data_IF_783583271891
#
_entry.id   IF_783583271891
#
_cell.length_a   1.000
_cell.length_b   1.000
_cell.length_c   1.000
_cell.angle_alpha   90.00
_cell.angle_beta   90.00
_cell.angle_gamma   90.00
#
_symmetry.space_group_name_H-M   'P 1'
#
loop_
_entity.id
_entity.type
_entity.pdbx_description
1 polymer ?
#
# COMPACT_ATOMS: atom_id res chain seq x y z
N UNK A 1 20.14 44.30 -31.55
CA UNK A 1 20.09 42.70 -31.58
C UNK A 1 19.34 42.61 -30.37
N UNK A 2 18.18 42.45 -29.87
CA UNK A 2 17.76 42.22 -29.06
C UNK A 2 17.87 40.94 -27.84
N UNK A 3 18.21 41.05 -27.16
CA UNK A 3 18.59 39.25 -26.84
C UNK A 3 17.48 38.58 -26.56
N UNK A 4 17.13 37.15 -26.92
CA UNK A 4 15.92 36.33 -26.72
C UNK A 4 16.15 35.76 -25.56
N UNK A 5 15.28 36.39 -24.48
CA UNK A 5 15.38 35.29 -23.44
C UNK A 5 14.93 33.97 -23.52
N UNK A 6 15.62 33.11 -23.50
CA UNK A 6 14.62 31.65 -23.30
C UNK A 6 14.28 31.57 -21.83
N UNK A 7 12.95 31.31 -21.95
CA UNK A 7 12.26 31.07 -20.32
C UNK A 7 12.99 29.75 -19.73
N UNK A 8 13.32 30.38 -18.42
CA UNK A 8 13.71 29.16 -17.51
C UNK A 8 12.64 28.05 -17.45
N UNK A 9 12.61 26.78 -17.51
CA UNK A 9 11.83 25.85 -17.30
C UNK A 9 11.90 25.83 -15.57
N UNK A 10 11.20 26.13 -15.13
CA UNK A 10 11.35 25.66 -13.55
C UNK A 10 11.36 23.97 -13.78
N UNK A 11 12.29 23.37 -12.85
CA UNK A 11 12.19 22.52 -12.47
C UNK A 11 10.80 21.77 -11.92
N UNK A 12 10.05 20.22 -12.27
CA UNK A 12 9.11 20.37 -11.77
C UNK A 12 9.27 19.31 -10.20
N UNK A 13 8.33 20.08 -9.45
CA UNK A 13 8.31 19.30 -8.23
C UNK A 13 8.32 17.54 -8.17
N UNK A 14 9.81 17.03 -7.26
CA UNK A 14 9.65 15.48 -7.22
C UNK A 14 8.18 15.01 -6.88
N UNK A 15 7.60 14.06 -8.00
CA UNK A 15 6.46 13.31 -7.20
C UNK A 15 6.48 11.98 -7.02
N UNK A 16 5.69 11.65 -5.87
CA UNK A 16 6.07 10.24 -5.17
C UNK A 16 4.59 9.53 -5.97
N UNK A 17 5.00 8.06 -6.62
CA UNK A 17 3.59 7.69 -7.62
C UNK A 17 3.69 6.18 -7.39
N UNK A 18 2.44 6.25 -7.21
CA UNK A 18 2.01 4.82 -6.38
C UNK A 18 0.84 4.42 -7.87
N UNK A 19 0.89 3.22 -8.14
CA UNK A 19 0.03 2.18 -8.71
C UNK A 19 -0.65 1.54 -8.25
N UNK A 20 -2.02 0.75 -8.15
CA UNK A 20 -2.97 -0.23 -7.23
C UNK A 20 -3.30 -0.82 -8.40
N UNK A 21 -3.51 -2.32 -8.40
CA UNK A 21 -4.64 -3.44 -8.71
C UNK A 21 -5.52 -3.95 -7.77
N UNK A 22 -6.56 -4.01 -7.45
CA UNK A 22 -7.43 -4.45 -6.79
C UNK A 22 -7.94 -5.82 -7.08
N UNK A 23 -7.41 -7.02 -6.57
CA UNK A 23 -7.39 -8.10 -6.91
C UNK A 23 -8.76 -8.55 -7.29
N UNK A 24 -10.29 -8.51 -5.95
CA UNK A 24 -11.37 -8.36 -5.59
C UNK A 24 -12.40 -7.90 -6.80
N UNK A 25 -11.83 -6.93 -6.52
CA UNK A 25 -13.03 -5.65 -7.48
C UNK A 25 -12.28 -5.29 -9.20
N UNK A 26 -10.99 -5.97 -9.34
CA UNK A 26 -10.93 -5.48 -10.67
C UNK A 26 -10.43 -4.36 -11.39
N UNK A 27 -10.08 -3.22 -10.36
CA UNK A 27 -10.33 -1.70 -9.92
C UNK A 27 -8.71 -1.81 -9.87
N UNK A 28 -8.45 -0.40 -11.25
CA UNK A 28 -7.41 0.19 -10.82
C UNK A 28 -6.74 1.75 -10.68
N UNK A 29 -5.87 2.07 -9.95
CA UNK A 29 -5.33 3.66 -9.90
C UNK A 29 -3.94 3.80 -9.85
N UNK A 30 -3.80 4.79 -10.96
CA UNK A 30 -2.42 5.04 -10.86
C UNK A 30 -2.49 6.52 -10.47
N UNK A 31 -1.79 7.18 -9.11
CA UNK A 31 -1.41 8.78 -8.99
C UNK A 31 -0.63 9.20 -8.17
N UNK A 32 -0.04 10.26 -8.34
CA UNK A 32 0.76 10.94 -7.81
C UNK A 32 0.15 11.95 -6.37
N UNK A 33 0.71 11.06 -5.16
CA UNK A 33 0.02 10.69 -4.05
C UNK A 33 0.69 12.33 -3.16
N UNK A 34 1.64 12.48 -3.31
CA UNK A 34 2.93 13.15 -3.01
C UNK A 34 3.60 14.34 -3.81
N UNK A 35 3.14 15.71 -3.78
CA UNK A 35 4.18 16.34 -5.07
C UNK A 35 4.97 17.86 -4.32
N UNK A 36 6.45 17.76 -4.25
CA UNK A 36 7.33 18.43 -3.79
C UNK A 36 7.02 18.39 -2.26
N UNK A 37 7.25 16.88 -1.99
CA UNK A 37 6.35 16.49 -0.12
C UNK A 37 5.16 16.85 0.31
N UNK A 38 4.44 17.42 -0.42
CA UNK A 38 2.94 17.99 0.04
C UNK A 38 2.26 16.83 -0.29
N UNK A 39 1.29 15.99 0.74
CA UNK A 39 0.50 15.10 0.28
C UNK A 39 -0.86 15.45 -1.19
N UNK A 40 -1.47 14.85 -1.61
CA UNK A 40 -2.44 15.18 -2.63
C UNK A 40 -3.79 14.20 -1.91
N UNK A 41 -4.76 15.41 -1.91
CA UNK A 41 -5.92 14.72 -0.67
C UNK A 41 -6.47 14.22 -1.73
N UNK A 42 -6.74 14.66 -3.20
CA UNK A 42 -7.51 13.84 -3.98
C UNK A 42 -7.07 12.64 -4.43
N UNK A 43 -5.52 12.08 -4.14
CA UNK A 43 -5.16 11.08 -5.00
C UNK A 43 -4.91 9.93 -3.64
N UNK A 44 -5.31 10.74 -2.03
CA UNK A 44 -5.06 9.75 -1.06
C UNK A 44 -6.64 9.30 -1.05
N UNK A 45 -7.58 10.04 -1.36
CA UNK A 45 -9.27 9.55 -1.51
C UNK A 45 -9.27 8.30 -2.65
N UNK A 46 -8.33 8.60 -3.82
CA UNK A 46 -8.54 7.71 -4.49
C UNK A 46 -8.21 6.66 -3.91
N UNK A 47 -6.63 6.47 -3.16
CA UNK A 47 -6.00 5.33 -2.82
C UNK A 47 -6.91 4.79 -1.39
N UNK A 48 -7.62 5.45 -0.77
CA UNK A 48 -8.59 5.06 0.22
C UNK A 48 -9.75 4.18 -0.34
N UNK A 49 -10.27 4.56 -1.54
CA UNK A 49 -11.09 4.03 -2.10
C UNK A 49 -10.98 2.93 -2.48
N UNK A 50 -9.93 2.48 -3.86
CA UNK A 50 -9.58 1.39 -4.10
C UNK A 50 -9.19 0.06 -2.58
N UNK A 51 -8.40 0.78 -1.95
CA UNK A 51 -8.30 0.11 -0.06
C UNK A 51 -9.55 -0.09 0.85
N UNK A 52 -10.77 -0.19 0.16
CA UNK A 52 -12.06 0.11 1.36
C UNK A 52 -11.66 -1.34 1.73
N UNK A 53 -12.51 -1.68 2.48
CA UNK A 53 -13.00 -3.04 2.49
C UNK A 53 -14.41 -3.15 1.62
N UNK A 54 -14.22 -3.83 0.75
CA UNK A 54 -14.96 -4.30 -0.47
C UNK A 54 -16.20 -5.41 -0.28
N UNK A 55 -16.34 -6.03 1.13
CA UNK A 55 -17.13 -6.88 1.27
C UNK A 55 -18.39 -5.69 1.92
N UNK A 56 -17.90 -4.89 2.37
CA UNK A 56 -19.32 -4.14 2.96
C UNK A 56 -19.57 -2.62 2.17
N UNK A 57 -18.15 -2.60 0.74
CA UNK A 57 -18.20 -1.46 0.62
C UNK A 57 -17.47 0.26 1.38
N UNK A 58 -16.90 -0.55 2.45
CA UNK A 58 -16.71 1.00 3.55
C UNK A 58 -15.27 0.95 3.38
N UNK A 59 -14.94 2.97 3.42
CA UNK A 59 -14.07 3.10 2.99
C UNK A 59 -13.67 3.94 4.32
N UNK A 60 -12.40 3.84 4.48
CA UNK A 60 -11.61 3.99 5.71
C UNK A 60 -10.28 5.32 5.09
N UNK A 61 -10.05 6.47 5.77
CA UNK A 61 -8.95 6.92 5.41
C UNK A 61 -7.55 5.86 5.73
N UNK A 62 -6.35 5.85 4.97
CA UNK A 62 -5.20 4.83 5.08
C UNK A 62 -4.40 6.30 5.48
N UNK A 63 -3.81 5.70 6.63
CA UNK A 63 -2.61 6.40 6.68
C UNK A 63 -1.29 7.09 6.01
N UNK A 64 -1.27 8.39 5.88
CA UNK A 64 -0.06 7.95 4.53
C UNK A 64 1.33 7.64 4.38
N UNK A 65 1.41 7.24 6.01
CA UNK A 65 2.96 5.98 5.91
C UNK A 65 2.82 5.29 5.29
N UNK A 66 1.38 4.58 4.75
CA UNK A 66 1.70 3.22 4.69
C UNK A 66 1.86 3.47 2.89
N UNK A 67 1.45 4.26 2.44
CA UNK A 67 1.73 4.45 1.07
C UNK A 67 3.06 5.14 0.93
N UNK A 68 4.00 5.97 1.92
CA UNK A 68 5.66 6.33 1.64
C UNK A 68 6.44 5.15 2.10
N UNK A 69 5.90 3.94 2.83
CA UNK A 69 6.45 2.50 3.45
C UNK A 69 6.14 2.11 1.84
N UNK A 70 4.88 2.14 0.96
CA UNK A 70 5.21 1.37 -0.29
C UNK A 70 5.79 2.62 -1.45
N UNK A 71 6.05 3.48 -1.15
CA UNK A 71 6.58 4.20 -2.39
C UNK A 71 8.63 3.66 -2.21
N UNK A 72 8.93 3.36 -0.78
CA UNK A 72 9.84 2.98 -0.40
C UNK A 72 10.23 1.63 -1.07
N UNK A 73 9.05 0.37 -1.08
CA UNK A 73 9.40 -0.88 -0.93
C UNK A 73 9.47 -0.48 -2.69
N UNK A 74 8.58 0.18 -3.67
CA UNK A 74 8.85 -0.22 -5.11
C UNK A 74 10.43 0.15 -4.93
N UNK A 75 11.07 1.66 -5.15
CA UNK A 75 12.36 1.90 -5.23
C UNK A 75 13.37 0.95 -4.91
N UNK A 76 13.09 0.08 -3.61
CA UNK A 76 13.81 -1.08 -3.37
C UNK A 76 13.79 -2.36 -4.27
N UNK A 77 12.67 -2.25 -4.68
CA UNK A 77 12.16 -3.38 -5.53
C UNK A 77 12.62 -2.90 -7.03
N UNK A 78 12.91 -1.58 -7.29
CA UNK A 78 13.50 -1.21 -9.13
C UNK A 78 11.89 -1.61 -9.69
N UNK A 79 11.02 -1.46 -8.96
CA UNK A 79 9.58 -1.88 -10.07
C UNK A 79 8.13 -0.58 -10.25
N UNK A 80 8.13 -0.41 -11.45
CA UNK A 80 6.85 0.68 -11.78
C UNK A 80 5.77 -0.38 -11.57
N UNK A 81 5.86 -1.39 -11.41
CA UNK A 81 4.35 -2.53 -11.48
C UNK A 81 3.32 -2.04 -10.70
N UNK A 82 2.43 -2.50 -10.54
CA UNK A 82 1.28 -1.83 -9.50
C UNK A 82 0.94 -3.19 -8.69
N UNK A 83 0.97 -2.39 -7.46
CA UNK A 83 0.92 -3.55 -6.34
C UNK A 83 -0.33 -3.68 -6.21
N UNK A 84 -0.25 -5.58 -6.17
CA UNK A 84 -1.56 -6.22 -6.01
C UNK A 84 -2.29 -6.03 -4.60
N UNK A 85 -3.45 -5.38 -4.98
CA UNK A 85 -4.09 -5.43 -3.12
C UNK A 85 -5.13 -6.97 -3.08
N UNK A 86 -4.46 -7.43 -1.98
CA UNK A 86 -4.99 -8.63 -1.41
C UNK A 86 -6.22 -8.19 -0.29
N UNK A 87 -5.50 -7.21 0.52
CA UNK A 87 -6.53 -6.54 1.31
C UNK A 87 -5.98 -5.16 1.74
N UNK A 88 -6.69 -4.75 2.05
CA UNK A 88 -6.53 -3.27 2.44
C UNK A 88 -7.27 -2.71 3.58
N UNK A 89 -8.05 -1.53 4.00
CA UNK A 89 -8.98 -1.72 4.83
C UNK A 89 -10.24 -2.82 5.35
N UNK A 90 -10.13 -3.25 6.46
CA UNK A 90 -10.57 -4.09 6.94
C UNK A 90 -11.66 -3.64 8.47
N UNK A 91 -13.36 -3.59 7.34
CA UNK A 91 -14.14 -3.42 9.00
C UNK A 91 -13.84 -4.50 10.47
N UNK A 92 -14.39 -3.85 11.61
CA UNK A 92 -14.18 -4.70 12.55
C UNK A 92 -15.58 -6.11 12.15
N UNK A 93 -16.38 -5.86 11.25
CA UNK A 93 -17.45 -6.86 11.11
C UNK A 93 -16.59 -8.08 9.99
N UNK A 94 -16.04 -7.18 9.37
CA UNK A 94 -15.01 -8.42 8.38
C UNK A 94 -14.04 -9.11 9.12
N UNK A 95 -13.51 -8.20 9.72
CA UNK A 95 -12.18 -8.88 10.52
C UNK A 95 -12.93 -10.18 11.48
N UNK A 96 -13.86 -9.71 12.42
CA UNK A 96 -14.59 -10.89 12.96
C UNK A 96 -14.98 -11.64 12.34
N UNK A 97 -15.66 -12.05 11.04
CA UNK A 97 -15.95 -12.75 10.09
C UNK A 97 -14.50 -13.95 9.51
N UNK A 98 -13.85 -12.99 9.43
CA UNK A 98 -12.55 -13.64 8.81
C UNK A 98 -11.79 -14.78 10.45
N UNK A 99 -11.95 -14.02 11.41
CA UNK A 99 -11.41 -14.97 12.28
C UNK A 99 -12.14 -16.09 12.81
N UNK A 100 -13.35 -15.89 12.88
CA UNK A 100 -14.36 -16.85 12.45
C UNK A 100 -14.41 -18.17 11.43
N UNK A 101 -14.28 -17.54 10.44
CA UNK A 101 -14.05 -18.85 9.36
C UNK A 101 -12.73 -19.39 8.89
N UNK A 102 -11.82 -18.94 9.92
CA UNK A 102 -10.25 -19.33 9.89
C UNK A 102 -9.80 -20.04 11.41
N UNK A 103 -10.27 -19.75 12.30
CA UNK A 103 -10.51 -20.12 13.57
C UNK A 103 -8.84 -19.36 14.14
N UNK A 104 -8.26 -20.71 14.98
CA UNK A 104 -6.99 -20.07 15.39
C UNK A 104 -5.99 -20.08 14.66
N UNK A 105 -5.94 -20.69 12.99
CA UNK A 105 -5.19 -20.80 12.04
C UNK A 105 -4.68 -19.74 11.00
N UNK A 106 -5.50 -19.00 11.02
CA UNK A 106 -5.90 -17.76 10.28
C UNK A 106 -4.35 -17.02 10.14
N UNK A 107 -4.63 -16.54 11.44
CA UNK A 107 -3.48 -15.43 11.49
C UNK A 107 -4.04 -13.69 11.61
N UNK A 108 -5.38 -14.12 11.59
CA UNK A 108 -6.28 -12.94 11.73
C UNK A 108 -6.12 -12.49 13.04
N UNK A 109 -5.54 -11.11 13.21
CA UNK A 109 -5.21 -10.67 14.47
C UNK A 109 -6.93 -10.19 15.01
N UNK A 110 -6.89 -9.98 16.53
CA UNK A 110 -8.40 -9.06 17.21
C UNK A 110 -8.01 -7.76 17.03
N UNK A 111 -6.67 -7.24 16.84
CA UNK A 111 -6.46 -5.71 16.89
C UNK A 111 -5.69 -5.96 16.05
N UNK A 112 -6.14 -5.87 14.58
CA UNK A 112 -5.85 -5.81 13.36
C UNK A 112 -5.03 -4.54 12.92
N UNK A 113 -4.06 -4.09 12.75
CA UNK A 113 -3.51 -2.51 11.58
C UNK A 113 -4.70 -2.52 10.48
N UNK A 114 -4.97 -3.23 9.83
CA UNK A 114 -5.65 -3.17 9.00
C UNK A 114 -7.41 -2.19 9.22
N UNK A 115 -7.71 -2.86 10.48
CA UNK A 115 -9.07 -2.31 10.57
C UNK A 115 -8.81 -0.79 10.99
N UNK A 116 -7.93 -0.01 11.49
CA UNK A 116 -6.92 1.50 11.63
C UNK A 116 -6.45 1.69 10.31
N UNK A 117 -6.28 1.38 8.89
CA UNK A 117 -5.86 1.69 8.33
C UNK A 117 -4.34 1.39 7.77
N UNK A 118 -3.75 0.70 8.52
CA UNK A 118 -2.30 1.01 9.24
C UNK A 118 -1.82 -0.54 8.75
N UNK A 119 -2.45 -0.68 7.19
CA UNK A 119 -1.41 -2.23 7.04
C UNK A 119 -2.36 -2.25 6.26
N UNK A 120 -1.87 -3.62 5.25
CA UNK A 120 -2.00 -3.57 3.50
C UNK A 120 -1.49 -5.24 3.42
N UNK A 121 -2.13 -5.90 2.79
CA UNK A 121 -2.13 -7.26 1.88
C UNK A 121 -1.19 -7.33 1.03
N UNK A 122 -0.13 -7.44 0.23
CA UNK A 122 0.29 -7.11 -1.29
C UNK A 122 0.94 -8.60 -1.76
N UNK A 123 0.60 -8.17 -2.97
CA UNK A 123 2.16 -9.02 -3.96
C UNK A 123 2.12 -7.97 -5.22
N UNK A 124 3.41 -8.32 -5.64
CA UNK A 124 3.78 -7.45 -7.15
C UNK A 124 4.25 -8.45 -8.04
N UNK A 125 3.56 -8.51 -9.07
CA UNK A 125 3.47 -8.98 -10.66
C UNK A 125 5.35 -8.69 -10.82
N UNK A 126 5.37 -9.78 -11.25
CA UNK A 126 7.39 -10.04 -11.58
C UNK A 126 7.99 -10.50 -10.83
N UNK A 127 7.61 -10.27 -9.48
CA UNK A 127 8.66 -10.26 -8.52
C UNK A 127 8.44 -11.61 -7.62
N UNK A 128 8.98 -12.38 -6.78
CA UNK A 128 9.07 -13.37 -6.32
C UNK A 128 8.88 -13.03 -4.79
N UNK A 129 7.72 -13.84 -4.29
CA UNK A 129 7.23 -13.44 -2.55
C UNK A 129 8.18 -13.44 -1.92
N UNK A 130 9.04 -14.23 -1.69
CA UNK A 130 10.07 -14.09 -0.64
C UNK A 130 11.07 -12.80 -0.91
N UNK A 131 11.78 -12.43 -2.04
CA UNK A 131 11.83 -11.01 -2.37
C UNK A 131 11.57 -9.92 -2.31
N UNK A 132 10.19 -9.71 -2.30
CA UNK A 132 8.99 -8.88 -1.28
C UNK A 132 9.13 -8.90 -0.10
N UNK A 133 8.83 -9.85 0.39
CA UNK A 133 9.35 -9.93 1.80
C UNK A 133 10.88 -9.33 2.50
N UNK A 134 11.70 -9.46 2.03
CA UNK A 134 13.08 -9.50 1.98
C UNK A 134 13.29 -7.97 1.95
N UNK A 135 12.88 -7.38 0.79
CA UNK A 135 12.83 -6.04 0.52
C UNK A 135 11.89 -5.05 1.38
N UNK A 136 10.45 -5.85 2.11
CA UNK A 136 10.27 -4.78 3.18
C UNK A 136 11.16 -4.67 4.66
N UNK A 137 11.23 -6.25 4.68
CA UNK A 137 12.13 -6.43 6.06
C UNK A 137 12.95 -5.55 5.81
N UNK A 138 13.78 -5.05 5.01
CA UNK A 138 15.00 -4.64 4.68
C UNK A 138 15.22 -2.82 4.81
N UNK A 139 13.50 -2.28 5.15
CA UNK A 139 13.18 -1.23 5.18
C UNK A 139 13.04 -0.93 6.51
N UNK A 140 12.91 -1.80 7.20
CA UNK A 140 12.72 -1.71 9.18
C UNK A 140 11.80 -0.46 9.69
N UNK A 141 10.62 -0.37 8.67
CA UNK A 141 9.50 0.76 8.55
C UNK A 141 8.22 0.25 9.76
N UNK A 142 7.73 -1.04 10.10
CA UNK A 142 7.04 -1.85 10.55
C UNK A 142 6.71 -2.90 10.62
N UNK A 143 5.68 -3.92 10.69
CA UNK A 143 5.16 -5.13 10.92
C UNK A 143 5.71 -5.78 9.00
N UNK A 144 6.59 -7.18 9.08
CA UNK A 144 6.01 -7.59 8.01
C UNK A 144 5.78 -9.14 8.08
N UNK A 145 5.00 -9.43 7.30
CA UNK A 145 4.04 -10.83 7.94
C UNK A 145 4.11 -11.72 6.64
N UNK A 146 4.85 -12.44 6.18
CA UNK A 146 4.77 -13.87 5.47
C UNK A 146 3.96 -15.02 5.02
N UNK A 147 2.92 -14.65 4.06
CA UNK A 147 2.11 -15.93 3.86
C UNK A 147 2.12 -16.37 2.50
N UNK A 148 3.35 -17.54 2.42
CA UNK A 148 3.09 -17.98 0.91
C UNK A 148 2.61 -18.75 0.47
N UNK A 149 2.09 -19.77 1.58
CA UNK A 149 0.38 -20.07 0.73
C UNK A 149 -0.81 -19.58 0.25
N UNK A 150 -0.94 -18.10 1.21
CA UNK A 150 -1.96 -17.44 0.58
C UNK A 150 -1.50 -16.36 -0.61
N UNK A 151 -0.30 -16.52 -0.85
CA UNK A 151 0.66 -15.84 -1.80
C UNK A 151 0.90 -14.00 -1.96
N UNK A 152 1.01 -13.67 -0.68
CA UNK A 152 1.25 -12.22 -0.08
C UNK A 152 2.19 -12.07 0.88
N UNK A 153 2.36 -10.87 0.92
CA UNK A 153 3.47 -10.34 2.41
C UNK A 153 2.36 -8.98 2.83
N UNK A 154 1.94 -9.02 4.17
CA UNK A 154 1.36 -7.95 4.46
C UNK A 154 2.78 -7.25 5.58
N UNK A 155 1.91 -5.62 5.20
CA UNK A 155 3.35 -4.27 5.69
C UNK A 155 2.14 -3.68 6.14
N UNK A 156 2.82 -2.84 7.31
CA UNK A 156 2.08 -2.18 8.31
C UNK A 156 3.16 -1.38 8.72
N UNK A 157 2.77 -0.26 9.01
CA UNK A 157 3.39 1.00 9.71
C UNK A 157 3.47 1.03 11.30
N UNK A 158 3.33 -0.40 12.19
CA UNK A 158 3.35 -0.63 13.37
C UNK A 158 5.11 -0.53 13.82
N UNK A 159 5.02 -1.10 15.04
CA UNK A 159 6.52 -1.03 15.56
C UNK A 159 6.82 -2.48 14.91
N UNK A 160 8.34 -2.20 14.52
CA UNK A 160 8.88 -3.09 13.71
C UNK A 160 9.16 -5.23 14.32
N UNK A 161 8.41 -5.68 13.34
CA UNK A 161 8.05 -7.30 13.95
C UNK A 161 8.16 -8.29 12.70
N UNK A 162 8.29 -9.40 12.75
CA UNK A 162 8.42 -10.35 11.33
C UNK A 162 8.10 -11.30 12.07
N UNK A 163 6.98 -12.26 10.94
CA UNK A 163 6.65 -13.30 11.40
C UNK A 163 6.37 -14.37 9.80
#
# INVERSE_FOLDING_TARGET
MTPTSIPATTPKAPERILSFFNTHTGERVRSAYCTGGVYRPDALREFDHILRDFRLNAVKPIDPRVFDLLHELSGTLETDSPFHIISGYRSPQTNALLRERGGQTTGVASHSLHMVGQAIDIRVPGVKLDHLRDAARSLKIGGVGFYPDLNFVHVDVGRVRYW
#
